data_IF_002229939375
#
_entry.id   IF_002229939375
#
_cell.length_a   1.000
_cell.length_b   1.000
_cell.length_c   1.000
_cell.angle_alpha   90.00
_cell.angle_beta   90.00
_cell.angle_gamma   90.00
#
_symmetry.space_group_name_H-M   'P 1'
#
loop_
_entity.id
_entity.type
_entity.pdbx_description
1 polymer ?
#
# COMPACT_ATOMS: atom_id res chain seq x y z
N UNK A 1 -8.63 -28.35 -14.06
CA UNK A 1 -8.54 -29.73 -12.88
C UNK A 1 -8.52 -29.03 -11.17
N UNK A 2 -9.79 -29.46 -10.50
CA UNK A 2 -10.22 -28.81 -9.10
C UNK A 2 -9.32 -29.45 -7.81
N UNK A 3 -8.91 -28.26 -7.23
CA UNK A 3 -7.82 -28.67 -6.18
C UNK A 3 -8.52 -29.32 -4.98
N UNK A 4 -7.60 -30.32 -4.61
CA UNK A 4 -8.41 -30.81 -3.51
C UNK A 4 -7.45 -30.92 -2.30
N UNK A 5 -7.62 -30.12 -1.14
CA UNK A 5 -6.94 -30.45 -0.28
C UNK A 5 -6.92 -32.12 0.67
N UNK A 6 -5.61 -32.03 1.26
CA UNK A 6 -5.29 -33.31 1.81
C UNK A 6 -6.49 -33.88 2.86
N UNK A 7 -7.04 -34.51 3.42
CA UNK A 7 -7.91 -34.93 4.18
C UNK A 7 -7.09 -35.04 5.50
N UNK A 8 -8.11 -35.24 7.06
CA UNK A 8 -7.22 -35.53 8.12
C UNK A 8 -6.60 -37.02 8.45
N UNK A 9 -7.26 -38.34 7.63
CA UNK A 9 -6.66 -38.85 7.68
C UNK A 9 -5.28 -39.58 6.62
N UNK A 10 -5.04 -38.83 5.54
CA UNK A 10 -4.12 -38.82 4.61
C UNK A 10 -3.01 -38.03 5.01
N UNK A 11 -3.27 -36.72 6.09
CA UNK A 11 -1.91 -36.12 7.00
C UNK A 11 -1.28 -37.20 8.14
N UNK A 12 -2.74 -38.00 8.78
CA UNK A 12 -2.30 -38.97 9.70
C UNK A 12 -1.26 -40.11 8.90
N UNK A 13 -1.62 -40.76 7.98
CA UNK A 13 -0.95 -41.82 7.36
C UNK A 13 0.81 -41.27 6.55
N UNK A 14 0.85 -39.97 6.03
CA UNK A 14 1.49 -39.42 5.95
C UNK A 14 2.98 -39.50 7.26
N UNK A 15 2.23 -39.17 8.43
CA UNK A 15 3.54 -38.80 9.92
C UNK A 15 3.64 -40.25 9.78
N UNK A 16 2.57 -40.97 10.22
CA UNK A 16 3.32 -42.38 10.20
C UNK A 16 4.21 -43.67 9.36
N UNK A 17 4.09 -43.19 8.09
CA UNK A 17 4.67 -43.78 6.82
C UNK A 17 6.36 -42.99 7.45
N UNK A 18 6.14 -41.51 7.11
CA UNK A 18 7.53 -40.86 7.42
C UNK A 18 8.38 -41.39 8.74
N UNK A 19 7.68 -41.83 10.01
CA UNK A 19 8.17 -42.45 11.15
C UNK A 19 8.81 -44.02 10.88
N UNK A 20 8.34 -44.32 9.41
CA UNK A 20 8.47 -45.87 9.05
C UNK A 20 9.89 -45.75 8.49
N UNK A 21 10.18 -44.43 8.12
CA UNK A 21 11.36 -43.92 6.97
C UNK A 21 10.87 -44.39 5.32
N UNK A 22 9.80 -44.30 5.23
CA UNK A 22 9.47 -44.65 3.71
C UNK A 22 9.38 -43.31 2.83
N UNK A 23 9.90 -43.63 1.65
CA UNK A 23 10.16 -42.75 0.74
C UNK A 23 9.02 -41.24 0.39
N UNK A 24 9.59 -40.16 -0.12
CA UNK A 24 8.11 -39.26 -0.05
C UNK A 24 7.54 -40.17 -1.86
N UNK A 25 8.06 -40.86 -2.68
CA UNK A 25 7.25 -41.40 -3.77
C UNK A 25 6.26 -42.73 -3.18
N UNK A 26 6.78 -43.52 -2.29
CA UNK A 26 5.92 -44.40 -1.89
C UNK A 26 4.79 -43.72 -0.63
N UNK A 27 5.31 -42.49 0.02
CA UNK A 27 3.97 -42.18 0.41
C UNK A 27 3.02 -41.62 -0.48
N UNK A 28 3.46 -40.81 -1.37
CA UNK A 28 2.57 -40.68 -2.50
C UNK A 28 1.73 -41.48 -2.96
N UNK A 29 2.09 -42.36 -3.77
CA UNK A 29 1.71 -44.09 -4.22
C UNK A 29 0.24 -44.27 -3.26
N UNK A 30 0.80 -44.48 -1.96
CA UNK A 30 -0.02 -44.93 -0.57
C UNK A 30 -1.20 -44.06 -0.53
N UNK A 31 -1.15 -43.04 -0.93
CA UNK A 31 -1.95 -41.86 -0.17
C UNK A 31 -2.91 -41.69 -1.57
N UNK A 32 -2.71 -41.72 -2.92
CA UNK A 32 -3.03 -41.78 -4.31
C UNK A 32 -2.75 -39.95 -4.23
N UNK A 33 -1.80 -39.24 -3.93
CA UNK A 33 -1.63 -38.44 -4.41
C UNK A 33 -0.44 -37.92 -5.65
N UNK A 34 -0.09 -37.18 -6.60
CA UNK A 34 1.30 -36.68 -6.83
C UNK A 34 2.28 -36.21 -5.76
N UNK A 35 3.24 -36.63 -6.27
CA UNK A 35 4.79 -36.82 -4.96
C UNK A 35 4.68 -35.37 -4.80
N UNK A 36 4.59 -34.50 -5.50
CA UNK A 36 4.91 -32.96 -5.39
C UNK A 36 3.73 -32.36 -3.89
N UNK A 37 2.45 -33.25 -4.44
CA UNK A 37 1.75 -32.97 -3.11
C UNK A 37 1.89 -33.00 -1.62
N UNK A 38 3.03 -33.91 -1.84
CA UNK A 38 3.37 -34.64 0.01
C UNK A 38 4.36 -33.85 0.43
N UNK A 39 5.50 -33.40 -0.88
CA UNK A 39 6.60 -32.47 -0.38
C UNK A 39 6.26 -30.77 0.31
N UNK A 40 4.52 -30.85 -0.80
CA UNK A 40 4.55 -29.27 -0.23
C UNK A 40 3.59 -29.49 1.46
N UNK A 41 3.20 -30.56 1.06
CA UNK A 41 2.56 -30.74 3.08
C UNK A 41 3.45 -30.53 4.03
N UNK A 42 4.87 -31.36 3.41
CA UNK A 42 5.81 -31.60 5.06
C UNK A 42 6.33 -30.63 4.82
N UNK A 43 6.83 -29.53 4.15
CA UNK A 43 7.87 -28.27 3.38
C UNK A 43 6.78 -27.25 4.34
N UNK A 44 5.09 -27.47 4.31
CA UNK A 44 4.14 -26.31 5.06
C UNK A 44 3.91 -26.48 6.40
N UNK A 45 4.01 -27.35 6.98
CA UNK A 45 3.14 -28.35 7.96
C UNK A 45 4.59 -28.95 9.06
N UNK A 46 5.46 -28.48 8.43
CA UNK A 46 6.45 -29.26 9.58
C UNK A 46 6.62 -28.29 10.85
N UNK A 47 7.32 -28.58 11.59
CA UNK A 47 7.86 -27.58 12.97
C UNK A 47 8.76 -26.79 12.67
N UNK A 48 8.69 -25.71 12.95
CA UNK A 48 9.33 -24.41 12.12
C UNK A 48 11.23 -24.98 13.52
N UNK A 49 10.62 -25.46 14.41
CA UNK A 49 11.79 -25.50 15.43
C UNK A 49 12.39 -26.67 15.54
N UNK A 50 12.08 -27.98 15.02
CA UNK A 50 11.83 -29.47 15.48
C UNK A 50 12.29 -29.58 13.78
N UNK A 51 11.89 -29.28 12.82
CA UNK A 51 12.21 -29.77 11.42
C UNK A 51 10.97 -30.65 10.93
N UNK A 52 10.18 -31.16 11.90
CA UNK A 52 9.60 -32.41 12.06
C UNK A 52 7.85 -32.36 11.95
N UNK A 53 7.89 -33.56 11.31
CA UNK A 53 6.30 -33.26 10.23
C UNK A 53 5.24 -33.98 11.12
N UNK A 54 4.56 -33.66 12.15
CA UNK A 54 3.86 -34.66 13.09
C UNK A 54 2.13 -34.41 12.46
N UNK A 55 1.37 -35.16 12.03
CA UNK A 55 -0.46 -35.09 12.36
C UNK A 55 -0.83 -34.08 12.96
N UNK A 56 -0.31 -34.11 14.12
CA UNK A 56 -1.13 -33.10 15.18
C UNK A 56 -0.54 -31.47 14.84
N UNK A 57 0.24 -31.32 14.40
CA UNK A 57 0.86 -29.75 13.94
C UNK A 57 0.18 -29.52 12.13
N UNK A 58 0.45 -30.57 11.30
CA UNK A 58 -0.60 -30.64 10.22
C UNK A 58 -1.60 -30.31 9.60
N UNK A 59 -2.26 -30.25 10.87
CA UNK A 59 -3.48 -30.31 10.95
C UNK A 59 -3.74 -29.12 11.88
N UNK A 60 -3.73 -28.75 13.07
CA UNK A 60 -3.68 -27.28 13.44
C UNK A 60 -3.09 -26.71 12.97
N UNK A 61 -2.15 -26.80 11.93
CA UNK A 61 -1.98 -25.49 10.85
C UNK A 61 -2.67 -25.49 9.76
N UNK A 62 -3.07 -26.33 8.94
CA UNK A 62 -3.94 -26.38 8.12
C UNK A 62 -5.23 -25.76 8.61
N UNK A 63 -6.15 -26.04 9.73
CA UNK A 63 -7.14 -25.56 10.06
C UNK A 63 -6.51 -23.94 10.15
N UNK A 64 -5.78 -23.54 10.64
CA UNK A 64 -5.37 -22.33 11.10
C UNK A 64 -5.36 -21.74 9.75
N UNK A 65 -4.82 -22.07 9.07
CA UNK A 65 -4.96 -21.29 7.56
C UNK A 65 -6.40 -21.01 6.90
N UNK A 66 -6.73 -22.51 7.21
CA UNK A 66 -8.62 -22.26 6.63
C UNK A 66 -9.73 -21.25 7.60
N UNK A 67 -9.01 -21.27 8.70
CA UNK A 67 -9.92 -19.94 9.75
C UNK A 67 -9.68 -18.54 9.09
N UNK A 68 -7.87 -18.29 8.91
CA UNK A 68 -7.70 -17.42 8.50
C UNK A 68 -8.39 -16.11 7.41
N UNK A 69 -9.29 -17.69 6.55
CA UNK A 69 -9.44 -17.08 5.32
C UNK A 69 -11.34 -16.90 5.63
N UNK A 70 -11.75 -17.53 6.80
CA UNK A 70 -13.05 -17.76 7.56
C UNK A 70 -13.45 -16.35 8.49
N UNK A 71 -13.13 -15.11 7.69
CA UNK A 71 -13.57 -13.48 8.22
C UNK A 71 -14.83 -13.37 7.69
N UNK A 72 -16.04 -12.58 8.05
CA UNK A 72 -17.24 -11.87 7.43
C UNK A 72 -16.56 -10.86 6.23
N UNK A 73 -16.69 -11.82 4.85
CA UNK A 73 -16.06 -10.92 4.25
C UNK A 73 -17.71 -10.79 3.40
N UNK A 74 -18.83 -10.44 3.98
CA UNK A 74 -19.67 -9.70 3.57
C UNK A 74 -20.55 -9.15 4.72
N UNK A 75 -20.96 -8.17 4.11
CA UNK A 75 -22.07 -7.67 5.22
C UNK A 75 -23.35 -7.88 4.97
N UNK A 76 -23.66 -8.68 5.96
CA UNK A 76 -24.80 -8.74 6.46
C UNK A 76 -26.19 -7.87 6.46
N UNK A 77 -27.36 -7.76 6.61
CA UNK A 77 -28.20 -6.92 6.69
C UNK A 77 -28.83 -6.28 8.30
N UNK A 78 -28.35 -7.55 9.22
CA UNK A 78 -28.56 -7.18 10.75
C UNK A 78 -26.74 -6.54 10.64
N UNK A 79 -26.05 -6.78 10.44
CA UNK A 79 -24.31 -6.38 10.72
C UNK A 79 -24.76 -4.35 10.01
N UNK A 80 -25.29 -4.50 9.20
CA UNK A 80 -25.32 -3.19 8.26
C UNK A 80 -26.37 -2.17 9.52
N UNK A 81 -27.84 -3.02 9.82
CA UNK A 81 -28.43 -1.53 11.28
C UNK A 81 -27.87 -1.86 12.10
N UNK A 82 -27.02 -2.58 12.19
CA UNK A 82 -25.75 -2.06 13.87
C UNK A 82 -25.22 -1.08 13.85
N UNK A 83 -24.21 -1.20 12.87
CA UNK A 83 -23.15 -0.39 12.25
C UNK A 83 -23.69 0.88 11.47
N UNK A 84 -24.99 1.06 11.31
CA UNK A 84 -25.78 2.46 10.82
C UNK A 84 -26.19 3.15 12.19
N UNK A 85 -26.74 2.11 13.13
CA UNK A 85 -26.95 3.09 14.36
C UNK A 85 -25.18 4.08 14.98
N UNK A 86 -24.80 2.61 15.39
CA UNK A 86 -22.98 3.52 15.78
C UNK A 86 -22.17 4.67 14.67
N UNK A 87 -22.87 4.60 13.61
CA UNK A 87 -22.67 5.34 12.53
C UNK A 87 -23.36 7.04 12.87
N UNK A 88 -24.70 6.54 12.75
CA UNK A 88 -25.65 7.51 13.31
C UNK A 88 -25.03 8.64 14.56
N UNK A 89 -24.63 7.53 15.73
CA UNK A 89 -24.29 8.47 16.81
C UNK A 89 -22.84 9.04 16.53
N UNK A 90 -22.05 8.94 15.38
CA UNK A 90 -21.27 10.00 15.45
C UNK A 90 -20.30 8.69 15.57
N UNK A 91 -20.00 7.52 15.45
CA UNK A 91 -18.39 6.53 16.12
C UNK A 91 -17.96 6.75 14.02
N UNK A 92 -16.14 6.47 14.04
CA UNK A 92 -15.50 6.09 13.08
C UNK A 92 -15.86 4.61 12.47
N UNK A 93 -15.85 4.34 11.48
CA UNK A 93 -15.43 2.84 11.10
C UNK A 93 -14.85 2.04 11.64
N UNK A 94 -13.97 2.40 12.21
CA UNK A 94 -12.57 1.95 13.16
C UNK A 94 -13.26 1.59 14.52
N UNK A 95 -13.92 2.57 15.25
CA UNK A 95 -14.25 2.43 16.45
C UNK A 95 -15.27 1.55 16.84
N UNK A 96 -15.94 1.40 15.58
CA UNK A 96 -17.13 0.70 15.49
C UNK A 96 -16.59 -0.96 14.87
N UNK A 97 -15.99 -0.92 14.58
CA UNK A 97 -15.02 -2.55 14.26
C UNK A 97 -14.38 -2.88 15.74
N UNK A 98 -13.83 -1.95 16.38
CA UNK A 98 -12.82 -1.77 18.25
C UNK A 98 -14.44 -2.81 18.89
N UNK A 99 -15.47 -1.85 19.06
CA UNK A 99 -16.61 -1.92 20.11
C UNK A 99 -17.20 -3.30 19.26
N UNK A 100 -17.60 -3.79 18.46
CA UNK A 100 -17.91 -4.99 18.21
C UNK A 100 -16.86 -6.39 18.70
N UNK A 101 -15.56 -6.00 18.01
CA UNK A 101 -14.90 -6.95 18.90
C UNK A 101 -14.58 -6.79 20.15
N UNK A 102 -14.84 -6.13 20.89
CA UNK A 102 -15.17 -6.29 22.19
C UNK A 102 -16.42 -6.94 22.95
N UNK A 103 -17.70 -6.33 21.87
CA UNK A 103 -19.02 -6.96 22.14
C UNK A 103 -18.68 -8.33 21.70
N UNK A 104 -17.62 -9.24 21.18
CA UNK A 104 -17.52 -10.60 20.79
C UNK A 104 -18.47 -10.49 19.40
N UNK A 105 -18.93 -9.65 18.71
CA UNK A 105 -19.63 -9.41 17.92
C UNK A 105 -19.24 -9.72 16.37
N UNK A 106 -19.23 -10.50 15.47
CA UNK A 106 -18.96 -10.62 13.71
C UNK A 106 -19.29 -9.30 13.64
N UNK A 107 -18.04 -8.43 12.88
CA UNK A 107 -18.13 -7.28 11.99
C UNK A 107 -16.69 -7.23 10.86
N UNK A 108 -17.65 -7.01 9.61
CA UNK A 108 -16.19 -6.86 8.35
C UNK A 108 -15.43 -5.36 9.06
N UNK A 109 -14.19 -5.85 8.03
CA UNK A 109 -13.20 -4.83 8.23
C UNK A 109 -13.80 -3.18 8.44
N UNK A 110 -13.05 -2.46 8.36
CA UNK A 110 -13.81 -0.73 8.53
C UNK A 110 -13.34 -0.46 7.09
N UNK A 111 -12.72 -1.05 5.91
CA UNK A 111 -12.41 -0.61 4.85
C UNK A 111 -13.94 -1.01 3.85
N UNK A 112 -14.34 -2.21 4.62
CA UNK A 112 -15.84 -2.64 4.24
C UNK A 112 -16.60 -1.92 4.65
N UNK A 113 -16.78 -1.49 5.66
CA UNK A 113 -17.75 -0.50 6.18
C UNK A 113 -17.74 0.52 5.29
N UNK A 114 -16.28 1.57 4.66
CA UNK A 114 -16.06 2.36 4.07
C UNK A 114 -17.23 2.38 2.99
N UNK A 115 -17.07 1.18 2.01
CA UNK A 115 -16.84 0.34 0.77
C UNK A 115 -18.89 0.53 0.86
N UNK A 116 -19.56 0.26 1.81
CA UNK A 116 -21.03 0.25 1.98
C UNK A 116 -21.45 1.96 2.11
N UNK A 117 -21.24 2.57 2.75
CA UNK A 117 -21.03 3.75 2.98
C UNK A 117 -21.10 4.18 1.57
N UNK A 118 -20.24 4.13 0.72
CA UNK A 118 -20.08 5.03 -0.45
C UNK A 118 -21.10 4.41 -1.15
N UNK A 119 -21.78 3.26 -1.35
CA UNK A 119 -22.49 2.22 -2.01
C UNK A 119 -24.03 3.09 -1.79
N UNK A 120 -24.52 3.21 -0.14
CA UNK A 120 -25.74 3.80 0.41
C UNK A 120 -25.74 5.18 -0.24
N UNK A 121 -24.16 6.15 -0.41
CA UNK A 121 -24.71 7.25 -0.63
C UNK A 121 -24.77 7.32 -1.87
N UNK A 122 -24.09 6.35 -2.86
CA UNK A 122 -24.76 6.86 -4.46
C UNK A 122 -26.25 5.94 -4.63
N UNK A 123 -26.51 5.43 -3.66
CA UNK A 123 -28.15 4.89 -3.79
C UNK A 123 -29.21 6.01 -3.17
N UNK A 124 -28.35 7.01 -2.74
CA UNK A 124 -29.24 8.50 -2.31
C UNK A 124 -29.29 8.47 -0.75
N UNK A 125 -28.28 7.52 -0.30
CA UNK A 125 -28.66 7.32 1.35
C UNK A 125 -27.81 8.13 2.03
N UNK A 126 -28.42 8.22 3.40
CA UNK A 126 -27.91 9.93 4.35
C UNK A 126 -26.83 9.43 5.48
N UNK A 127 -26.32 7.89 5.37
CA UNK A 127 -25.87 7.66 6.28
C UNK A 127 -24.33 8.30 6.23
N UNK A 128 -23.62 9.02 5.18
CA UNK A 128 -22.63 9.75 5.08
C UNK A 128 -22.55 10.96 5.87
N UNK A 129 -23.79 11.41 5.67
CA UNK A 129 -23.72 12.73 6.51
C UNK A 129 -23.69 12.91 8.21
N UNK A 130 -23.46 11.53 8.81
CA UNK A 130 -22.79 11.44 10.07
C UNK A 130 -21.93 10.80 10.26
N UNK A 131 -20.61 10.85 9.20
CA UNK A 131 -19.32 10.21 9.23
C UNK A 131 -18.52 11.83 9.63
N UNK A 132 -17.64 12.05 10.01
CA UNK A 132 -17.11 13.48 10.60
C UNK A 132 -16.74 14.42 9.70
N UNK A 133 -16.18 13.69 8.28
CA UNK A 133 -15.69 14.60 7.02
C UNK A 133 -16.65 14.75 5.93
N UNK A 134 -17.68 13.64 6.67
CA UNK A 134 -18.82 13.44 5.13
C UNK A 134 -18.03 12.96 3.58
N UNK A 135 -16.89 12.70 3.47
CA UNK A 135 -16.13 12.76 2.63
C UNK A 135 -16.06 13.91 1.56
N UNK A 136 -16.16 14.98 2.75
CA UNK A 136 -15.24 16.27 1.86
C UNK A 136 -13.61 16.33 1.67
N UNK A 137 -13.35 15.66 0.35
CA UNK A 137 -11.99 16.05 0.30
C UNK A 137 -11.71 17.58 -0.32
N UNK A 138 -10.94 17.66 0.48
CA UNK A 138 -10.58 19.72 -0.37
C UNK A 138 -9.40 18.76 -0.67
N UNK A 139 -9.49 19.13 -2.17
CA UNK A 139 -8.16 18.83 -3.55
C UNK A 139 -7.52 20.32 -3.41
N UNK A 140 -7.06 20.46 -2.17
CA UNK A 140 -5.96 21.36 -2.37
C UNK A 140 -5.03 21.73 -3.43
N UNK A 141 -5.11 20.55 -4.40
CA UNK A 141 -4.05 20.52 -5.68
C UNK A 141 -4.62 21.21 -6.68
N UNK A 142 -6.02 21.06 -6.88
CA UNK A 142 -6.49 21.44 -8.12
C UNK A 142 -6.73 23.22 -8.16
N UNK A 143 -6.22 23.35 -6.76
CA UNK A 143 -6.79 25.21 -6.57
C UNK A 143 -5.64 25.98 -6.47
N UNK A 144 -4.43 25.27 -7.20
CA UNK A 144 -3.04 26.39 -7.86
C UNK A 144 -3.62 27.11 -9.27
N UNK A 145 -3.85 28.18 -9.07
CA UNK A 145 -4.15 29.04 -10.65
C UNK A 145 -2.24 28.88 -10.97
N UNK A 146 -2.15 28.71 -12.30
CA UNK A 146 -1.39 28.43 -12.73
C UNK A 146 -0.81 30.51 -12.64
N UNK A 147 0.10 31.09 -11.59
CA UNK A 147 0.50 31.53 -12.05
C UNK A 147 1.30 31.73 -13.59
N UNK A 148 0.86 32.38 -14.46
CA UNK A 148 1.83 32.40 -15.58
C UNK A 148 3.68 33.31 -14.70
N UNK A 149 4.43 32.54 -15.44
CA UNK A 149 5.64 32.52 -14.88
C UNK A 149 5.77 33.92 -15.83
N UNK A 150 5.86 35.40 -15.79
CA UNK A 150 6.06 37.04 -16.33
C UNK A 150 7.29 36.94 -16.91
N UNK A 151 7.61 37.28 -18.28
CA UNK A 151 9.33 37.31 -18.87
C UNK A 151 9.04 36.50 -20.28
N UNK A 152 10.24 36.94 -20.65
CA UNK A 152 11.29 36.12 -21.92
C UNK A 152 11.93 34.74 -20.97
N UNK A 153 11.69 34.31 -20.26
CA UNK A 153 11.98 33.23 -19.57
C UNK A 153 11.95 31.47 -20.91
N UNK A 154 12.98 31.22 -21.24
CA UNK A 154 13.40 29.87 -21.85
C UNK A 154 12.80 28.63 -21.05
N UNK A 155 12.44 27.53 -21.75
CA UNK A 155 12.29 26.52 -21.12
C UNK A 155 13.57 25.86 -20.80
N UNK A 156 13.57 25.10 -19.65
CA UNK A 156 14.71 23.96 -20.28
C UNK A 156 14.29 23.30 -21.19
N UNK A 157 13.54 22.91 -21.72
CA UNK A 157 13.33 21.99 -22.79
C UNK A 157 13.57 22.51 -23.88
N UNK A 158 13.89 23.68 -24.41
CA UNK A 158 14.33 24.92 -25.23
C UNK A 158 15.89 25.01 -25.75
N UNK A 159 16.26 23.85 -24.36
CA UNK A 159 17.56 24.22 -24.65
C UNK A 159 18.62 23.77 -25.97
N UNK A 160 19.88 23.85 -26.61
CA UNK A 160 20.60 23.92 -27.69
C UNK A 160 20.63 22.65 -27.97
N UNK A 161 20.53 21.61 -29.11
CA UNK A 161 21.06 20.18 -28.84
C UNK A 161 22.32 19.93 -28.57
N UNK A 162 23.11 20.72 -28.29
CA UNK A 162 24.92 20.56 -28.03
C UNK A 162 24.76 20.99 -26.74
N UNK A 163 23.79 21.26 -25.90
CA UNK A 163 24.21 21.40 -24.83
C UNK A 163 23.77 19.77 -23.38
N UNK A 164 23.92 19.07 -23.74
CA UNK A 164 23.19 17.46 -23.86
C UNK A 164 23.84 17.02 -22.11
N UNK A 165 24.85 17.48 -21.92
CA UNK A 165 25.94 17.53 -20.47
C UNK A 165 26.52 16.38 -20.56
N UNK A 166 27.18 16.37 -21.73
CA UNK A 166 28.44 15.40 -21.82
C UNK A 166 29.81 15.36 -21.84
N UNK A 167 29.24 16.99 -22.04
CA UNK A 167 31.00 17.54 -22.15
C UNK A 167 30.80 18.76 -20.92
N UNK A 168 32.43 18.90 -20.51
CA UNK A 168 32.50 19.55 -19.24
C UNK A 168 31.90 21.19 -19.63
N UNK A 169 31.02 22.17 -19.00
CA UNK A 169 31.05 23.24 -19.13
C UNK A 169 29.72 23.49 -19.44
N UNK A 170 28.82 22.64 -19.72
CA UNK A 170 27.20 22.79 -19.52
C UNK A 170 26.67 23.03 -18.24
N UNK A 171 26.56 24.30 -17.95
CA UNK A 171 25.90 24.99 -16.20
C UNK A 171 24.39 24.99 -16.18
N UNK A 172 23.86 24.75 -15.78
CA UNK A 172 22.07 25.07 -15.28
C UNK A 172 22.04 26.57 -14.46
N UNK A 173 21.81 27.34 -14.20
CA UNK A 173 21.65 27.99 -12.99
C UNK A 173 20.07 28.11 -12.87
N UNK A 174 19.71 27.85 -11.76
CA UNK A 174 18.18 28.13 -10.96
C UNK A 174 18.36 29.43 -9.94
N UNK A 175 17.40 30.11 -9.43
CA UNK A 175 16.73 30.85 -8.68
C UNK A 175 16.30 30.14 -7.25
N UNK A 176 16.24 29.95 -5.98
CA UNK A 176 15.48 29.80 -5.39
C UNK A 176 15.02 30.59 -4.42
N UNK A 177 13.58 30.89 -4.68
CA UNK A 177 13.26 31.85 -3.76
C UNK A 177 11.89 31.53 -2.53
N UNK A 178 12.73 31.75 -1.35
CA UNK A 178 12.19 31.38 0.10
C UNK A 178 11.33 32.76 0.65
N UNK A 179 10.52 32.22 1.73
CA UNK A 179 10.48 33.22 2.18
C UNK A 179 10.89 34.54 3.08
N UNK A 180 10.09 35.69 3.27
CA UNK A 180 11.23 37.19 3.57
C UNK A 180 11.94 37.59 2.67
N UNK A 181 11.53 37.70 1.28
CA UNK A 181 12.27 37.98 0.21
C UNK A 181 14.28 37.23 0.40
N UNK A 182 14.35 36.20 0.94
CA UNK A 182 15.72 35.21 0.98
C UNK A 182 15.45 34.89 -0.47
N UNK A 183 16.78 34.69 -1.11
CA UNK A 183 17.27 33.78 -2.01
C UNK A 183 18.23 32.72 -2.52
N UNK A 184 18.17 32.24 -3.17
CA UNK A 184 19.77 31.55 -3.04
C UNK A 184 19.96 31.19 -4.66
N UNK A 185 21.11 31.37 -5.08
CA UNK A 185 21.47 30.80 -6.51
C UNK A 185 21.94 29.67 -6.48
N UNK A 186 21.30 28.72 -7.57
CA UNK A 186 22.35 27.32 -7.74
C UNK A 186 22.81 27.29 -8.97
N UNK A 187 23.93 26.57 -9.28
CA UNK A 187 24.54 26.46 -10.31
C UNK A 187 25.08 25.21 -10.63
N UNK A 188 24.44 23.88 -11.62
CA UNK A 188 24.92 22.43 -11.94
C UNK A 188 25.43 22.61 -12.91
N UNK A 189 26.81 22.09 -12.64
CA UNK A 189 27.50 21.23 -14.22
C UNK A 189 27.05 19.87 -14.29
N UNK A 190 26.59 19.67 -15.41
CA UNK A 190 25.37 18.99 -15.85
C UNK A 190 25.78 17.60 -16.24
N UNK A 191 27.69 17.50 -16.24
CA UNK A 191 28.49 16.27 -16.84
C UNK A 191 29.21 15.79 -15.45
N UNK A 192 29.09 16.27 -14.78
CA UNK A 192 29.35 16.02 -13.35
C UNK A 192 29.19 16.53 -12.29
N UNK A 193 27.69 16.51 -12.43
CA UNK A 193 26.57 17.28 -11.23
C UNK A 193 27.32 17.80 -10.15
N UNK A 194 28.10 18.65 -10.00
CA UNK A 194 29.09 19.40 -9.05
C UNK A 194 27.82 20.55 -9.40
N UNK A 195 27.36 20.88 -8.09
CA UNK A 195 26.36 22.06 -7.21
C UNK A 195 27.02 22.86 -6.58
N UNK A 196 27.09 24.35 -6.90
CA UNK A 196 27.42 25.23 -6.32
C UNK A 196 26.08 25.98 -5.89
N UNK A 197 25.69 26.09 -4.96
CA UNK A 197 25.07 26.87 -3.99
C UNK A 197 25.40 28.44 -3.44
N UNK A 198 25.00 29.58 -4.21
CA UNK A 198 25.48 30.70 -3.27
C UNK A 198 24.10 31.60 -2.45
N UNK A 199 23.76 32.18 -1.25
CA UNK A 199 22.88 32.58 -0.46
C UNK A 199 23.38 33.90 -1.24
N UNK A 200 22.02 34.89 -2.22
CA UNK A 200 22.24 35.85 -2.10
C UNK A 200 21.64 36.90 -0.73
N UNK A 201 22.23 38.32 -1.38
CA UNK A 201 21.66 39.47 0.29
C UNK A 201 20.23 40.04 -0.50
N UNK A 202 19.66 39.27 0.18
CA UNK A 202 18.03 39.89 -0.08
C UNK A 202 17.86 40.25 -1.99
N UNK A 203 16.45 39.01 -2.40
CA UNK A 203 16.06 39.77 -3.38
C UNK A 203 15.28 41.16 -3.63
N UNK A 204 15.88 41.63 -3.63
CA UNK A 204 14.96 43.19 -4.25
C UNK A 204 14.34 42.58 -5.14
N UNK A 205 13.14 43.27 -5.65
CA UNK A 205 12.23 42.84 -7.05
C UNK A 205 13.11 43.24 -7.72
N UNK A 206 13.10 42.77 -8.96
CA UNK A 206 13.86 43.51 -9.68
C UNK A 206 13.38 44.53 -10.78
N UNK A 207 13.71 45.78 -10.40
CA UNK A 207 14.53 47.21 -11.73
C UNK A 207 15.49 47.09 -11.41
N UNK A 208 16.24 46.92 -12.45
CA UNK A 208 17.63 46.82 -12.52
C UNK A 208 18.93 45.65 -12.97
N UNK A 209 18.56 44.31 -13.31
CA UNK A 209 19.63 43.83 -14.30
C UNK A 209 19.47 43.61 -15.59
N UNK A 210 19.49 44.81 -16.09
CA UNK A 210 20.16 44.70 -17.63
C UNK A 210 21.71 44.26 -17.63
N UNK A 211 21.61 43.42 -18.58
CA UNK A 211 23.12 42.64 -18.67
C UNK A 211 24.24 43.92 -19.00
N UNK A 212 25.22 43.71 -18.31
CA UNK A 212 26.08 44.50 -19.24
C UNK A 212 27.05 43.34 -19.56
N UNK A 213 26.90 43.32 -20.97
CA UNK A 213 27.72 42.67 -21.99
C UNK A 213 28.99 43.37 -21.88
N UNK A 214 29.90 42.79 -21.43
CA UNK A 214 31.32 42.94 -22.25
C UNK A 214 31.93 41.65 -21.88
#
# INVERSE_FOLDING_TARGET
MKFHQLTSEQRYTISVLLQKEMSKKAIAEAIGVHRSTVYREIERNSSEYTGKYTYTVSVRRARRRKRRYQRPRKMTPEMWRNISKYLRMGWSAQQICGRMKTLGRMCVSHATIYKYIWRDRNAGGDIYRYCRFQFKYRNHWLKRDQKSLSGNRKSIDERPACADGKRFGDREMDLIIGPGNSSALTMVERSTNLGIIRKLAKYKTARGFQGRNR
#
